data_IF_132787753200
#
_entry.id   IF_132787753200
#
_cell.length_a   1.000
_cell.length_b   1.000
_cell.length_c   1.000
_cell.angle_alpha   90.00
_cell.angle_beta   90.00
_cell.angle_gamma   90.00
#
_symmetry.space_group_name_H-M   'P 1'
#
loop_
_entity.id
_entity.type
_entity.pdbx_description
1 polymer ?
#
# COMPACT_ATOMS: atom_id res chain seq x y z
N UNK A 1 -4.97 -23.48 -5.93
CA UNK A 1 -5.07 -22.25 -5.96
C UNK A 1 -3.74 -21.32 -4.84
N UNK A 2 -2.60 -20.52 -5.95
CA UNK A 2 -1.65 -20.45 -4.94
C UNK A 2 -2.16 -18.66 -4.50
N UNK A 3 -2.24 -18.34 -3.30
CA UNK A 3 -2.77 -16.79 -3.16
C UNK A 3 -1.89 -15.84 -3.83
N UNK A 4 -2.39 -14.65 -3.81
CA UNK A 4 -1.79 -13.58 -4.68
C UNK A 4 -0.77 -13.15 -3.91
N UNK A 5 0.35 -12.28 -4.60
CA UNK A 5 0.94 -11.59 -3.97
C UNK A 5 1.97 -10.39 -4.28
N UNK A 6 1.85 -8.99 -3.32
CA UNK A 6 2.40 -7.93 -4.14
C UNK A 6 3.87 -8.21 -4.32
N UNK A 7 4.09 -7.82 -5.62
CA UNK A 7 5.85 -7.47 -6.18
C UNK A 7 6.12 -6.83 -6.37
N UNK A 8 5.46 -5.17 -6.94
CA UNK A 8 5.57 -3.71 -6.65
C UNK A 8 4.55 -3.23 -5.96
N UNK A 9 5.38 -2.30 -5.79
CA UNK A 9 4.61 -0.64 -4.93
C UNK A 9 4.98 0.33 -5.29
N UNK A 10 4.60 1.29 -5.91
CA UNK A 10 5.19 2.63 -5.91
C UNK A 10 3.82 3.69 -5.90
N UNK A 11 3.85 5.10 -5.18
CA UNK A 11 2.93 5.91 -5.06
C UNK A 11 3.82 6.97 -5.85
N UNK A 12 2.63 7.68 -6.77
CA UNK A 12 3.17 8.70 -7.77
C UNK A 12 1.86 9.52 -8.05
N UNK A 13 2.36 10.85 -7.36
CA UNK A 13 1.12 11.88 -8.30
C UNK A 13 -0.08 11.59 -6.87
N UNK A 14 0.13 10.93 -6.15
CA UNK A 14 -1.06 10.71 -5.36
C UNK A 14 -2.02 9.11 -5.69
N UNK A 15 -1.25 8.34 -6.68
CA UNK A 15 -1.76 7.63 -7.07
C UNK A 15 -1.10 6.43 -6.57
N UNK A 16 -1.74 5.31 -5.66
CA UNK A 16 0.01 4.21 -5.80
C UNK A 16 -1.06 3.22 -6.84
N UNK A 17 0.34 2.35 -7.05
CA UNK A 17 0.62 1.73 -8.19
C UNK A 17 1.13 0.26 -7.61
N UNK A 18 0.14 -0.95 -7.35
CA UNK A 18 0.76 -2.11 -7.43
C UNK A 18 0.89 -3.18 -8.31
N UNK A 19 1.63 -3.78 -8.60
CA UNK A 19 1.55 -5.42 -9.07
C UNK A 19 1.73 -6.60 -7.92
N UNK A 20 0.45 -7.40 -8.49
CA UNK A 20 -0.19 -8.82 -8.07
C UNK A 20 0.19 -9.44 -8.86
N UNK A 21 1.15 -10.83 -8.70
CA UNK A 21 1.27 -11.90 -9.03
C UNK A 21 0.15 -13.11 -8.33
N UNK A 22 -0.11 -14.27 -9.10
CA UNK A 22 -1.32 -15.57 -8.83
C UNK A 22 -1.29 -16.11 -9.52
N UNK A 23 -2.35 -17.14 -9.39
CA UNK A 23 -2.56 -18.19 -10.17
C UNK A 23 -3.18 -17.80 -11.57
N UNK A 24 -3.23 -18.26 -12.86
CA UNK A 24 -3.46 -17.49 -14.14
C UNK A 24 -4.89 -17.64 -14.34
N UNK A 25 -5.53 -18.71 -13.91
CA UNK A 25 -7.10 -19.38 -14.00
C UNK A 25 -8.02 -18.45 -13.10
N UNK A 26 -7.45 -17.50 -12.22
CA UNK A 26 -8.76 -17.14 -11.49
C UNK A 26 -8.12 -15.51 -11.45
N UNK A 27 -9.26 -14.23 -11.67
CA UNK A 27 -9.20 -13.39 -11.56
C UNK A 27 -8.88 -12.87 -9.80
N UNK A 28 -8.20 -11.86 -9.19
CA UNK A 28 -7.97 -11.76 -8.04
C UNK A 28 -9.30 -10.36 -7.56
N UNK A 29 -9.74 -10.95 -6.93
CA UNK A 29 -10.40 -10.08 -5.89
C UNK A 29 -10.00 -9.69 -4.99
N UNK A 30 -9.63 -8.49 -4.85
CA UNK A 30 -8.55 -7.54 -4.26
C UNK A 30 -9.28 -6.24 -3.28
N UNK A 31 -9.22 -5.81 -2.36
CA UNK A 31 -9.31 -4.45 -1.71
C UNK A 31 -7.92 -3.84 -0.62
N UNK A 32 -7.95 -2.36 -0.83
CA UNK A 32 -6.88 -2.07 -0.04
C UNK A 32 -7.80 -1.23 1.16
N UNK A 33 -7.09 -1.37 1.88
CA UNK A 33 -7.63 -0.67 3.46
C UNK A 33 -6.68 0.26 3.94
N UNK A 34 -7.06 1.22 4.89
CA UNK A 34 -6.67 1.62 5.81
C UNK A 34 -7.11 0.76 7.10
N UNK A 35 -6.64 0.77 8.07
CA UNK A 35 -7.44 -0.26 9.04
C UNK A 35 -8.36 -1.01 8.83
N UNK A 36 -9.62 -0.78 9.09
CA UNK A 36 -11.02 -1.30 8.78
C UNK A 36 -11.56 -0.79 7.36
N UNK A 37 -11.25 0.20 7.33
CA UNK A 37 -11.94 1.17 5.98
C UNK A 37 -11.25 1.11 4.65
N UNK A 38 -12.18 0.15 3.94
CA UNK A 38 -11.67 -0.18 2.52
C UNK A 38 -12.08 1.41 1.56
N UNK A 39 -10.98 1.34 0.66
CA UNK A 39 -10.35 2.67 0.26
C UNK A 39 -11.59 2.37 -1.28
N UNK A 40 -12.05 3.62 -1.75
CA UNK A 40 -12.65 3.40 -3.11
C UNK A 40 -12.04 3.89 -4.14
N UNK A 41 -11.86 3.27 -5.32
CA UNK A 41 -11.51 3.69 -6.61
C UNK A 41 -10.42 2.54 -6.96
N UNK A 42 -10.56 1.43 -6.20
CA UNK A 42 -9.22 0.69 -6.84
C UNK A 42 -9.85 -0.05 -7.99
N UNK A 43 -8.75 0.16 -9.03
CA UNK A 43 -8.30 -0.64 -10.64
C UNK A 43 -7.33 -1.33 -10.31
N UNK A 44 -8.56 -2.66 -11.38
CA UNK A 44 -7.37 -3.92 -10.93
C UNK A 44 -7.41 -4.37 -12.76
N UNK A 45 -6.30 -4.61 -13.35
CA UNK A 45 -6.36 -3.98 -15.02
C UNK A 45 -5.21 -5.67 -15.24
N UNK A 46 -5.44 -6.69 -15.91
CA UNK A 46 -4.60 -8.45 -15.85
C UNK A 46 -3.79 -7.46 -16.97
N UNK A 47 -2.37 -7.87 -16.60
CA UNK A 47 -1.81 -7.43 -17.75
C UNK A 47 -0.73 -8.62 -18.37
N UNK A 48 -0.96 -9.47 -17.93
CA UNK A 48 -0.16 -10.96 -18.21
C UNK A 48 -0.81 -12.24 -17.93
N UNK A 49 -0.95 -13.57 -18.10
CA UNK A 49 -1.11 -14.67 -17.22
C UNK A 49 -0.54 -14.68 -16.30
N UNK A 50 -1.41 -14.56 -15.02
CA UNK A 50 -1.15 -14.64 -13.33
C UNK A 50 -0.44 -13.50 -13.08
N UNK A 51 -0.63 -12.41 -14.05
CA UNK A 51 -0.03 -10.79 -13.44
C UNK A 51 -1.48 -10.04 -13.69
N UNK A 52 -1.68 -9.11 -12.34
CA UNK A 52 -2.49 -7.77 -12.65
C UNK A 52 -1.92 -6.47 -12.41
N UNK A 53 -1.93 -5.52 -12.22
CA UNK A 53 -1.51 -4.02 -11.89
C UNK A 53 -2.81 -3.37 -11.49
N UNK A 54 -2.77 -2.53 -10.21
CA UNK A 54 -3.45 -2.16 -9.32
C UNK A 54 -3.11 -0.80 -9.21
N UNK A 55 -4.16 0.24 -9.66
CA UNK A 55 -3.92 1.25 -9.49
C UNK A 55 -5.22 1.84 -8.24
N UNK A 56 -4.69 2.73 -7.38
CA UNK A 56 -5.57 3.54 -6.62
C UNK A 56 -5.14 5.20 -6.45
N UNK A 57 -5.86 6.09 -6.83
CA UNK A 57 -6.51 7.34 -6.27
C UNK A 57 -6.01 7.07 -4.90
N UNK A 58 -4.87 7.96 -3.76
CA UNK A 58 -5.32 7.87 -2.84
C UNK A 58 -6.01 9.04 -1.67
N UNK A 59 -7.21 8.98 -1.17
CA UNK A 59 -8.13 10.07 -0.91
C UNK A 59 -7.45 10.93 -0.13
N UNK A 60 -7.60 11.93 0.19
CA UNK A 60 -6.73 13.40 0.64
C UNK A 60 -7.12 13.07 2.12
N UNK A 61 -8.13 12.55 2.63
CA UNK A 61 -8.41 12.43 4.14
C UNK A 61 -7.85 11.36 4.91
N UNK A 62 -7.18 10.12 3.82
CA UNK A 62 -6.23 9.35 4.03
C UNK A 62 -4.72 9.49 4.41
N UNK A 63 -4.72 11.04 4.61
CA UNK A 63 -3.38 11.55 4.71
C UNK A 63 -3.03 12.29 5.64
N UNK A 64 -2.21 11.97 6.15
CA UNK A 64 -1.98 13.04 7.99
C UNK A 64 -0.99 12.71 8.30
N UNK A 65 -0.20 13.26 9.34
CA UNK A 65 0.88 13.24 9.95
C UNK A 65 1.27 11.56 10.59
N UNK A 66 2.12 11.25 10.52
CA UNK A 66 3.14 10.24 11.02
C UNK A 66 2.88 8.98 9.95
N UNK A 67 2.86 7.73 10.46
CA UNK A 67 2.84 6.89 8.90
C UNK A 67 1.54 6.16 8.96
N UNK A 68 0.96 5.98 8.27
CA UNK A 68 0.10 5.33 7.83
C UNK A 68 0.20 4.08 6.76
N UNK A 69 -0.21 2.92 6.75
CA UNK A 69 -0.45 1.32 6.73
C UNK A 69 -1.78 1.04 5.93
N UNK A 70 -1.69 0.57 4.41
CA UNK A 70 -2.37 0.30 3.38
C UNK A 70 -2.21 -1.51 3.59
N UNK A 71 -3.23 -1.78 3.49
CA UNK A 71 -2.82 -3.34 3.39
C UNK A 71 -3.85 -3.85 2.22
N UNK A 72 -2.95 -4.54 1.01
CA UNK A 72 -4.01 -5.07 0.17
C UNK A 72 -4.27 -6.34 0.59
N UNK A 73 -5.76 -6.82 0.49
CA UNK A 73 -6.23 -7.67 0.71
C UNK A 73 -6.81 -8.87 -0.24
N UNK A 74 -6.61 -9.99 -0.09
CA UNK A 74 -7.63 -11.13 -1.12
C UNK A 74 -8.97 -11.15 -0.55
N UNK A 75 -10.10 -10.54 -0.95
CA UNK A 75 -11.65 -11.27 -0.52
C UNK A 75 -11.85 -12.38 -0.70
N UNK A 76 -11.09 -13.41 -1.28
CA UNK A 76 -11.39 -14.63 -1.41
C UNK A 76 -11.20 -15.26 0.04
N UNK A 77 -9.97 -15.43 0.51
CA UNK A 77 -9.61 -15.53 2.13
C UNK A 77 -9.30 -14.44 3.26
N UNK A 78 -9.48 -13.49 2.68
CA UNK A 78 -9.50 -12.09 3.40
C UNK A 78 -8.32 -12.44 4.20
N UNK A 79 -7.68 -12.61 3.81
CA UNK A 79 -5.62 -12.40 4.59
C UNK A 79 -5.14 -11.56 2.90
N UNK A 80 -4.13 -10.65 4.26
CA UNK A 80 -3.38 -9.77 3.48
C UNK A 80 -2.25 -9.91 2.80
N UNK A 81 -2.31 -9.76 1.32
CA UNK A 81 -1.24 -10.18 0.25
C UNK A 81 -0.38 -9.08 -0.24
N UNK A 82 -0.29 -8.17 0.62
CA UNK A 82 1.11 -7.08 0.98
C UNK A 82 0.71 -5.96 1.73
N UNK A 83 1.55 -4.93 1.99
CA UNK A 83 1.14 -3.85 2.38
C UNK A 83 2.09 -2.43 1.78
N UNK A 84 1.35 -1.39 2.25
CA UNK A 84 2.51 0.11 1.65
C UNK A 84 2.19 1.16 2.55
N UNK A 85 3.71 2.12 2.65
CA UNK A 85 3.15 2.69 4.24
C UNK A 85 3.23 3.99 3.20
N UNK A 86 2.77 5.34 3.47
CA UNK A 86 2.61 6.56 3.49
C UNK A 86 2.91 7.07 4.61
N UNK A 87 3.99 8.05 4.31
CA UNK A 87 4.87 8.70 5.52
C UNK A 87 4.31 10.12 5.18
N UNK A 88 3.91 11.12 5.93
CA UNK A 88 3.95 12.56 5.89
C UNK A 88 3.84 13.04 7.20
N UNK A 89 4.06 14.41 6.90
CA UNK A 89 4.42 15.45 8.38
C UNK A 89 5.87 15.67 9.03
N UNK A 90 6.19 15.78 9.58
CA UNK A 90 7.68 16.81 10.09
C UNK A 90 8.10 14.92 10.48
N UNK A 91 9.43 14.95 9.66
CA UNK A 91 10.43 13.59 10.32
C UNK A 91 10.98 13.81 11.91
N UNK A 92 10.72 12.63 12.48
CA UNK A 92 11.55 12.26 13.76
C UNK A 92 13.06 12.52 13.77
N UNK A 93 13.39 12.69 12.17
CA UNK A 93 14.77 12.51 12.34
C UNK A 93 15.29 13.93 12.18
N UNK A 94 14.81 15.28 12.19
CA UNK A 94 15.32 16.11 12.66
C UNK A 94 15.02 16.61 14.16
N UNK A 95 14.35 15.99 15.00
CA UNK A 95 14.50 16.08 16.83
C UNK A 95 14.90 15.18 17.18
N UNK A 96 15.17 13.83 16.67
CA UNK A 96 16.51 12.66 17.57
C UNK A 96 17.74 13.35 16.86
N UNK A 97 18.21 14.36 15.84
CA UNK A 97 19.16 14.51 15.48
C UNK A 97 19.83 15.44 15.94
N UNK A 98 18.53 16.54 16.55
CA UNK A 98 18.99 17.72 17.53
C UNK A 98 19.16 17.22 19.07
N UNK A 99 18.10 16.22 19.32
CA UNK A 99 18.46 15.55 20.69
C UNK A 99 19.53 14.79 20.80
N UNK A 100 20.10 13.94 19.56
CA UNK A 100 21.97 13.31 19.69
C UNK A 100 23.14 14.75 19.43
N UNK A 101 22.71 15.76 18.81
CA UNK A 101 23.96 16.41 19.05
C UNK A 101 23.96 17.57 20.32
N UNK A 102 22.86 17.94 21.27
CA UNK A 102 22.60 18.41 22.37
C UNK A 102 23.64 17.34 23.33
N UNK A 103 23.16 15.63 23.44
CA UNK A 103 23.54 14.80 24.18
C UNK A 103 25.38 14.88 23.76
N UNK A 104 26.05 15.41 22.70
CA UNK A 104 27.53 15.14 22.59
C UNK A 104 28.05 16.79 22.33
N UNK A 105 27.44 17.72 22.84
CA UNK A 105 27.85 18.77 23.46
C UNK A 105 28.30 19.23 24.87
#
# INVERSE_FOLDING_TARGET
MTAPTLTRSVLTAGVWEGVIEGDPSGEPTVEVCLGDRVLPGLKVVKTAPGTWSLSLPIPADCISDGVRTFVIRDLTDRLPIGHFNLIAGASADEDLRAEIALLRA
#
